data_IF_613044038428
#
_entry.id   IF_613044038428
#
_cell.length_a   1.000
_cell.length_b   1.000
_cell.length_c   1.000
_cell.angle_alpha   90.00
_cell.angle_beta   90.00
_cell.angle_gamma   90.00
#
_symmetry.space_group_name_H-M   'P 1'
#
loop_
_entity.id
_entity.type
_entity.pdbx_description
1 polymer ?
#
# COMPACT_ATOMS: atom_id res chain seq x y z
N UNK A 1 -3.30 63.09 28.21
CA UNK A 1 -3.53 61.30 28.24
C UNK A 1 -4.91 61.78 28.95
N UNK A 2 -6.25 61.27 28.92
CA UNK A 2 -7.61 61.51 29.38
C UNK A 2 -7.54 60.39 30.48
N UNK A 3 -7.51 60.91 31.62
CA UNK A 3 -7.76 60.25 33.22
C UNK A 3 -9.40 59.85 33.23
N UNK A 4 -9.48 58.77 34.02
CA UNK A 4 -11.00 58.61 34.66
C UNK A 4 -10.56 57.70 35.91
N UNK A 5 -11.80 58.04 36.41
CA UNK A 5 -11.62 57.42 38.50
C UNK A 5 -12.71 56.69 38.26
N UNK A 6 -12.65 55.51 38.51
CA UNK A 6 -13.31 54.04 38.90
C UNK A 6 -13.81 54.01 40.43
N UNK A 7 -15.11 54.46 40.82
CA UNK A 7 -15.24 54.11 42.24
C UNK A 7 -15.34 52.73 42.77
N UNK A 8 -14.04 52.04 43.41
CA UNK A 8 -15.02 50.52 44.17
C UNK A 8 -15.01 50.86 45.23
N UNK A 9 -16.48 50.66 44.99
CA UNK A 9 -17.30 50.04 46.60
C UNK A 9 -17.05 49.11 47.52
N UNK A 10 -16.18 48.42 46.87
CA UNK A 10 -15.39 47.27 48.42
C UNK A 10 -14.90 48.37 49.46
N UNK A 11 -13.86 49.40 48.40
CA UNK A 11 -12.29 49.37 49.26
C UNK A 11 -13.17 51.32 49.63
N UNK A 12 -13.80 51.64 49.05
CA UNK A 12 -14.36 53.30 48.96
C UNK A 12 -13.54 54.09 48.82
N UNK A 13 -12.82 53.56 47.89
CA UNK A 13 -11.17 54.55 47.20
C UNK A 13 -11.67 54.90 45.98
N UNK A 14 -11.19 56.32 45.66
CA UNK A 14 -11.01 56.38 43.95
C UNK A 14 -10.02 55.92 43.42
N UNK A 15 -9.90 55.20 42.47
CA UNK A 15 -8.58 54.89 41.65
C UNK A 15 -8.83 55.43 40.03
N UNK A 16 -7.13 56.68 40.08
CA UNK A 16 -7.34 56.68 38.55
C UNK A 16 -7.20 55.81 37.82
N UNK A 17 -7.68 55.59 36.75
CA UNK A 17 -7.86 54.74 35.37
C UNK A 17 -6.97 55.32 33.98
N UNK A 18 -5.92 55.12 33.95
CA UNK A 18 -5.31 55.54 32.60
C UNK A 18 -5.98 55.13 31.38
N UNK A 19 -7.66 55.62 31.08
CA UNK A 19 -8.16 54.78 29.79
C UNK A 19 -7.46 54.74 28.80
N UNK A 20 -6.91 55.69 28.43
CA UNK A 20 -6.00 55.71 27.13
C UNK A 20 -4.71 54.27 26.96
N UNK A 21 -4.42 54.18 28.48
CA UNK A 21 -3.50 52.99 28.61
C UNK A 21 -4.02 51.54 28.25
N UNK A 22 -5.72 51.90 29.15
CA UNK A 22 -6.53 50.57 29.17
C UNK A 22 -7.34 50.12 27.75
N UNK A 23 -7.35 51.19 27.04
CA UNK A 23 -8.31 51.39 25.33
C UNK A 23 -7.14 50.46 24.54
N UNK A 24 -5.69 51.42 24.75
CA UNK A 24 -4.75 50.46 24.20
C UNK A 24 -3.96 48.80 23.89
N UNK A 25 -4.42 48.68 25.28
CA UNK A 25 -4.33 47.01 26.22
C UNK A 25 -5.24 46.59 25.70
N UNK A 26 -6.12 46.80 25.85
CA UNK A 26 -7.71 45.59 25.39
C UNK A 26 -7.34 45.94 24.29
N UNK A 27 -7.35 46.75 23.36
CA UNK A 27 -7.20 46.80 21.56
C UNK A 27 -6.14 45.60 21.15
N UNK A 28 -5.08 45.70 21.73
CA UNK A 28 -4.29 44.82 21.71
C UNK A 28 -4.02 43.86 22.10
N UNK A 29 -4.70 43.66 22.99
CA UNK A 29 -5.14 41.76 23.31
C UNK A 29 -6.33 41.39 22.49
N UNK A 30 -6.98 42.06 21.95
CA UNK A 30 -8.24 41.55 20.89
C UNK A 30 -7.41 40.78 20.08
N UNK A 31 -6.63 41.86 19.34
CA UNK A 31 -5.45 41.85 18.13
C UNK A 31 -4.91 40.30 18.36
N UNK A 32 -4.05 40.32 19.33
CA UNK A 32 -3.41 39.41 20.02
C UNK A 32 -4.15 37.36 19.35
N UNK A 33 -5.28 38.06 20.27
CA UNK A 33 -6.60 36.87 20.24
C UNK A 33 -6.78 36.96 18.95
N UNK A 34 -7.07 37.85 18.23
CA UNK A 34 -7.60 37.28 16.66
C UNK A 34 -6.80 36.68 15.66
N UNK A 35 -5.46 37.10 16.24
CA UNK A 35 -4.37 36.65 15.39
C UNK A 35 -3.41 35.56 15.56
N UNK A 36 -4.00 35.04 16.95
CA UNK A 36 -3.57 33.59 17.55
C UNK A 36 -4.62 32.63 17.31
N UNK A 37 -6.28 33.25 16.94
CA UNK A 37 -7.19 32.06 16.26
C UNK A 37 -7.08 31.73 14.96
N UNK A 38 -6.91 32.73 14.22
CA UNK A 38 -6.47 32.37 13.29
C UNK A 38 -4.87 31.21 12.67
N UNK A 39 -4.07 31.55 13.58
CA UNK A 39 -3.14 30.78 13.35
C UNK A 39 -3.52 28.84 13.36
N UNK A 40 -4.69 29.04 14.89
CA UNK A 40 -4.62 27.86 15.41
C UNK A 40 -5.49 27.13 14.03
N UNK A 41 -6.64 28.00 13.40
CA UNK A 41 -7.30 27.37 12.38
C UNK A 41 -6.24 27.10 10.95
N UNK A 42 -5.27 28.03 10.94
CA UNK A 42 -4.76 27.56 9.97
C UNK A 42 -3.65 26.47 10.25
N UNK A 43 -3.08 26.51 11.64
CA UNK A 43 -2.09 24.49 11.73
C UNK A 43 -3.25 23.90 11.58
N UNK A 44 -4.21 23.81 12.26
CA UNK A 44 -5.24 22.77 11.85
C UNK A 44 -5.80 22.36 10.56
N UNK A 45 -5.67 23.49 9.02
CA UNK A 45 -6.24 23.27 8.09
C UNK A 45 -5.01 22.11 7.49
N UNK A 46 -3.49 23.04 8.10
CA UNK A 46 -2.29 22.69 7.78
C UNK A 46 -2.17 21.05 7.90
N UNK A 47 -2.35 20.80 9.21
CA UNK A 47 -1.97 19.10 9.70
C UNK A 47 -3.40 18.29 8.82
N UNK A 48 -4.48 19.12 8.50
CA UNK A 48 -5.65 18.19 8.13
C UNK A 48 -5.11 18.02 6.65
N UNK A 49 -4.46 19.03 5.95
CA UNK A 49 -3.46 18.93 4.38
C UNK A 49 -2.48 17.90 4.45
N UNK A 50 -2.04 17.96 5.51
CA UNK A 50 -0.14 16.76 5.66
C UNK A 50 -0.82 15.38 6.16
N UNK A 51 -2.17 15.30 6.93
CA UNK A 51 -2.98 13.96 6.91
C UNK A 51 -3.90 13.30 6.04
N UNK A 52 -4.60 14.49 5.03
CA UNK A 52 -5.04 14.61 3.73
C UNK A 52 -4.25 14.86 2.31
N UNK A 53 -2.68 14.49 2.36
CA UNK A 53 -2.37 14.41 1.05
C UNK A 53 -1.90 13.53 0.40
N UNK A 54 -0.93 12.52 1.32
CA UNK A 54 -0.61 10.91 0.53
C UNK A 54 -1.92 10.20 0.25
N UNK A 55 -2.75 9.91 0.38
CA UNK A 55 -4.11 9.50 0.36
C UNK A 55 -4.80 9.61 -0.75
N UNK A 56 -4.66 11.12 -0.80
CA UNK A 56 -5.03 12.24 -1.80
C UNK A 56 -4.25 11.34 -3.28
N UNK A 57 -2.93 11.48 -2.98
CA UNK A 57 -2.20 11.39 -4.30
C UNK A 57 -2.33 9.94 -4.09
N UNK A 58 -2.12 8.86 -3.75
CA UNK A 58 -2.25 7.43 -3.70
C UNK A 58 -3.60 6.98 -4.80
N UNK A 59 -4.73 7.86 -4.54
CA UNK A 59 -6.02 7.78 -5.16
C UNK A 59 -5.79 8.77 -6.47
N UNK A 60 -5.40 9.66 -6.64
CA UNK A 60 -4.75 10.55 -8.04
C UNK A 60 -3.93 10.14 -8.77
N UNK A 61 -3.12 9.26 -8.53
CA UNK A 61 -1.73 8.39 -8.95
C UNK A 61 -2.59 7.35 -9.40
N UNK A 62 -3.40 6.79 -8.97
CA UNK A 62 -4.25 5.69 -9.14
C UNK A 62 -5.30 6.10 -10.59
N UNK A 63 -5.58 7.21 -10.82
CA UNK A 63 -6.90 7.95 -11.20
C UNK A 63 -5.96 8.23 -12.81
N UNK A 64 -4.74 8.94 -12.58
CA UNK A 64 -3.82 9.45 -13.56
C UNK A 64 -3.06 8.27 -14.33
N UNK A 65 -2.86 7.30 -13.74
CA UNK A 65 -1.80 6.38 -13.97
C UNK A 65 -2.94 5.29 -15.05
N UNK A 66 -4.38 5.17 -14.48
CA UNK A 66 -5.10 4.30 -15.08
C UNK A 66 -5.81 5.10 -16.22
N UNK A 67 -6.12 6.53 -16.38
CA UNK A 67 -6.27 7.25 -17.67
C UNK A 67 -5.53 6.97 -18.64
N UNK A 68 -4.15 7.34 -18.35
CA UNK A 68 -2.58 7.28 -19.17
C UNK A 68 -2.46 5.83 -19.68
N UNK A 69 -2.62 4.76 -18.97
CA UNK A 69 -3.30 3.58 -19.20
C UNK A 69 -3.99 3.15 -20.14
N UNK A 70 -4.84 3.60 -20.31
CA UNK A 70 -6.17 3.58 -21.30
C UNK A 70 -6.08 4.37 -22.61
N UNK A 71 -5.38 5.06 -22.04
CA UNK A 71 -4.63 6.05 -23.69
C UNK A 71 -3.62 5.22 -23.97
N UNK A 72 -2.64 4.90 -23.48
CA UNK A 72 -1.38 3.82 -24.34
C UNK A 72 -2.08 2.35 -24.13
N UNK A 73 -3.38 1.83 -23.45
CA UNK A 73 -3.26 0.81 -23.67
C UNK A 73 -3.68 -0.22 -24.83
N UNK A 74 -3.88 0.58 -26.05
CA UNK A 74 -3.74 0.46 -27.57
C UNK A 74 -2.28 0.10 -27.92
N UNK A 75 -2.73 -1.79 -27.54
CA UNK A 75 -1.63 -2.67 -28.00
C UNK A 75 -0.40 -2.39 -26.99
N UNK A 76 -0.29 -3.19 -25.58
CA UNK A 76 0.63 -4.15 -25.54
C UNK A 76 0.36 -5.71 -26.20
N UNK A 77 0.55 -5.82 -27.64
CA UNK A 77 0.69 -7.40 -27.79
C UNK A 77 2.12 -7.60 -27.76
N UNK A 78 2.11 -9.04 -26.69
CA UNK A 78 2.88 -9.77 -26.67
C UNK A 78 3.76 -9.93 -28.03
N UNK A 79 5.13 -9.69 -27.90
CA UNK A 79 5.44 -10.42 -29.21
C UNK A 79 5.31 -12.15 -29.22
N UNK A 80 4.57 -12.59 -30.48
CA UNK A 80 4.54 -13.78 -30.77
C UNK A 80 5.61 -14.42 -30.29
N UNK A 81 5.58 -15.57 -29.51
CA UNK A 81 6.43 -16.74 -29.49
C UNK A 81 7.85 -16.74 -30.87
N UNK A 82 8.80 -16.57 -30.55
CA UNK A 82 9.30 -16.35 -31.90
C UNK A 82 9.81 -17.88 -32.61
N UNK A 83 8.89 -17.87 -33.54
CA UNK A 83 8.67 -18.55 -34.60
C UNK A 83 10.18 -19.26 -34.62
N UNK A 84 10.69 -20.26 -34.25
CA UNK A 84 12.29 -20.78 -34.49
C UNK A 84 12.37 -20.73 -36.29
N UNK A 85 13.31 -19.26 -36.34
CA UNK A 85 14.01 -19.07 -37.63
C UNK A 85 14.85 -19.96 -38.37
N UNK A 86 14.36 -20.90 -39.01
CA UNK A 86 15.49 -21.59 -39.53
C UNK A 86 16.52 -21.04 -40.04
N UNK A 87 17.88 -20.95 -39.41
CA UNK A 87 19.29 -20.22 -40.10
C UNK A 87 20.14 -19.95 -38.52
N UNK A 88 19.91 -20.39 -37.41
CA UNK A 88 20.50 -19.96 -36.07
C UNK A 88 21.51 -21.26 -36.45
N UNK A 89 22.75 -20.96 -36.32
CA UNK A 89 23.89 -22.33 -35.62
C UNK A 89 23.68 -23.23 -34.57
N UNK A 90 23.73 -24.65 -34.72
CA UNK A 90 24.04 -25.44 -33.67
C UNK A 90 23.79 -25.07 -32.32
N UNK A 91 23.25 -25.56 -31.36
CA UNK A 91 23.37 -25.00 -29.78
C UNK A 91 24.75 -25.90 -29.76
N UNK A 92 25.58 -24.98 -28.67
CA UNK A 92 26.92 -25.64 -28.27
C UNK A 92 26.92 -26.32 -27.78
N UNK A 93 27.87 -27.64 -27.93
CA UNK A 93 27.62 -29.32 -27.46
C UNK A 93 27.61 -29.43 -25.51
N UNK A 94 27.78 -28.54 -24.92
CA UNK A 94 27.85 -28.13 -23.54
C UNK A 94 27.01 -29.07 -22.52
N UNK A 95 26.95 -30.62 -22.20
CA UNK A 95 26.08 -31.36 -21.43
C UNK A 95 25.37 -30.92 -20.44
N UNK A 96 25.66 -29.39 -19.79
CA UNK A 96 24.93 -29.43 -18.83
C UNK A 96 23.76 -28.57 -18.72
N UNK A 97 23.99 -27.84 -20.10
CA UNK A 97 22.46 -26.56 -19.87
C UNK A 97 21.06 -27.25 -20.32
N UNK A 98 21.10 -29.05 -20.40
CA UNK A 98 20.88 -29.37 -21.08
C UNK A 98 18.94 -29.72 -20.69
N UNK A 99 18.85 -29.46 -18.98
CA UNK A 99 17.53 -28.95 -18.65
C UNK A 99 17.22 -27.57 -19.08
N UNK A 100 16.18 -27.12 -20.11
CA UNK A 100 15.44 -25.89 -20.15
C UNK A 100 14.30 -25.76 -19.07
N UNK A 101 14.21 -24.90 -18.00
CA UNK A 101 13.74 -25.14 -17.37
C UNK A 101 12.05 -24.92 -17.61
N UNK A 102 11.28 -25.58 -16.97
CA UNK A 102 9.73 -25.11 -17.44
C UNK A 102 9.29 -24.26 -18.02
N UNK A 103 8.83 -24.04 -19.22
CA UNK A 103 8.71 -22.10 -19.57
C UNK A 103 7.77 -21.37 -18.73
N UNK A 104 7.51 -21.80 -17.77
CA UNK A 104 6.72 -21.78 -16.35
C UNK A 104 7.89 -20.52 -15.52
N UNK A 105 8.96 -20.64 -15.48
CA UNK A 105 9.69 -19.74 -14.47
C UNK A 105 10.95 -19.34 -14.63
N UNK A 106 11.17 -18.27 -15.51
CA UNK A 106 12.09 -17.35 -16.22
C UNK A 106 13.03 -17.29 -15.09
N UNK A 107 14.17 -17.61 -15.20
CA UNK A 107 15.29 -16.70 -14.39
C UNK A 107 15.14 -15.35 -14.19
N UNK A 108 15.10 -14.51 -12.92
CA UNK A 108 14.91 -13.15 -13.10
C UNK A 108 15.95 -12.13 -14.17
N UNK A 109 17.27 -12.43 -14.05
CA UNK A 109 18.07 -11.96 -14.93
C UNK A 109 18.00 -12.33 -16.29
N UNK A 110 16.69 -13.40 -16.91
CA UNK A 110 16.78 -12.95 -18.22
C UNK A 110 15.48 -12.11 -18.53
N UNK A 111 15.04 -11.94 -17.49
CA UNK A 111 13.18 -11.23 -17.31
C UNK A 111 13.70 -9.82 -16.43
N UNK A 112 14.49 -9.31 -16.42
CA UNK A 112 14.26 -8.60 -15.11
C UNK A 112 13.27 -7.19 -15.28
N UNK A 113 12.89 -7.17 -14.81
CA UNK A 113 11.60 -6.44 -14.35
C UNK A 113 11.76 -4.66 -14.77
N UNK A 114 10.83 -4.86 -15.60
CA UNK A 114 10.49 -2.96 -15.45
C UNK A 114 10.48 -1.50 -14.48
N UNK A 115 10.16 -2.50 -13.38
CA UNK A 115 10.23 -1.89 -12.12
C UNK A 115 11.11 -2.28 -11.18
N UNK A 116 11.83 -1.32 -9.98
CA UNK A 116 12.49 -1.73 -9.14
C UNK A 116 11.76 -2.38 -8.01
N UNK A 117 12.93 -3.67 -7.97
CA UNK A 117 12.32 -5.16 -6.97
C UNK A 117 13.25 -4.55 -5.77
N UNK A 118 12.47 -4.79 -5.07
CA UNK A 118 13.07 -4.28 -3.42
C UNK A 118 13.72 -5.30 -3.02
N UNK A 119 13.68 -6.16 -3.37
CA UNK A 119 14.13 -7.76 -3.16
C UNK A 119 14.37 -8.50 -3.91
N UNK A 120 15.34 -9.44 -4.71
CA UNK A 120 15.85 -10.13 -5.38
C UNK A 120 15.11 -11.52 -5.71
N UNK A 121 15.06 -11.69 -3.70
CA UNK A 121 14.87 -13.33 -3.21
C UNK A 121 13.67 -13.00 -3.61
N UNK A 122 12.35 -12.15 -2.75
CA UNK A 122 10.79 -12.00 -2.18
C UNK A 122 10.48 -10.80 -2.70
N UNK A 123 9.88 -10.80 -3.53
CA UNK A 123 8.76 -9.58 -4.11
C UNK A 123 7.86 -9.81 -4.28
N UNK A 124 7.00 -8.58 -4.30
CA UNK A 124 5.41 -8.51 -5.25
C UNK A 124 5.36 -7.50 -5.75
N UNK A 125 3.92 -7.36 -7.15
CA UNK A 125 4.26 -6.09 -7.75
C UNK A 125 2.81 -6.39 -8.11
N UNK A 126 2.37 -5.87 -8.22
CA UNK A 126 0.96 -5.60 -8.35
C UNK A 126 0.89 -4.40 -9.14
N UNK A 127 0.75 -3.99 -10.87
CA UNK A 127 0.90 -2.97 -11.87
C UNK A 127 -0.72 -2.40 -11.54
N UNK A 128 -1.73 -2.75 -11.41
CA UNK A 128 -2.94 -2.25 -11.78
C UNK A 128 -3.14 -1.46 -10.44
N UNK A 129 -2.19 -1.39 -9.31
CA UNK A 129 -2.62 -0.65 -7.98
C UNK A 129 -1.30 0.31 -7.63
N UNK A 130 -0.02 0.08 -8.44
CA UNK A 130 1.03 0.60 -8.23
C UNK A 130 1.97 0.18 -6.87
N UNK A 131 1.66 -0.80 -6.60
CA UNK A 131 1.82 -2.01 -5.04
C UNK A 131 3.13 -2.35 -5.69
N UNK A 132 4.45 -2.08 -4.84
CA UNK A 132 5.44 -3.10 -5.02
C UNK A 132 6.20 -3.05 -3.57
N UNK A 133 6.60 -4.09 -3.31
CA UNK A 133 6.83 -4.77 -1.94
C UNK A 133 7.79 -5.33 -1.65
N UNK A 134 8.42 -5.57 -0.78
CA UNK A 134 9.32 -7.23 -0.25
C UNK A 134 8.29 -7.74 0.49
N UNK A 135 8.66 -9.22 0.34
CA UNK A 135 7.69 -10.63 0.99
C UNK A 135 8.26 -10.89 2.18
N UNK A 136 8.07 -10.85 3.69
CA UNK A 136 8.45 -12.05 4.36
C UNK A 136 8.36 -13.13 4.46
N UNK A 137 8.86 -13.75 4.22
CA UNK A 137 8.07 -15.47 4.49
C UNK A 137 8.00 -15.73 5.34
N UNK A 138 7.42 -17.25 5.55
CA UNK A 138 6.80 -18.20 6.75
C UNK A 138 6.19 -17.55 7.89
N UNK A 139 5.44 -16.75 7.82
CA UNK A 139 5.00 -15.45 8.78
C UNK A 139 3.73 -16.17 9.52
N UNK A 140 3.62 -16.64 10.70
CA UNK A 140 2.84 -16.97 11.56
C UNK A 140 1.38 -16.35 11.53
N UNK A 141 0.36 -16.50 11.51
CA UNK A 141 -0.74 -15.76 10.85
C UNK A 141 -1.50 -15.82 12.46
N UNK A 142 -1.20 -17.10 13.33
CA UNK A 142 -1.80 -17.15 14.61
C UNK A 142 -1.21 -16.38 15.42
N UNK A 143 -0.01 -16.07 15.58
CA UNK A 143 1.29 -15.23 16.60
C UNK A 143 1.13 -13.60 16.04
N UNK A 144 0.06 -12.95 16.74
CA UNK A 144 0.20 -11.50 16.65
C UNK A 144 1.61 -10.80 16.93
N UNK A 145 2.20 -10.91 17.55
CA UNK A 145 3.53 -10.50 17.75
C UNK A 145 4.22 -10.54 16.66
N UNK A 146 4.50 -12.09 16.19
CA UNK A 146 5.22 -12.40 14.58
C UNK A 146 4.99 -11.62 13.38
N UNK A 147 3.64 -11.57 13.97
CA UNK A 147 2.94 -11.10 12.05
C UNK A 147 2.86 -9.73 11.98
N UNK A 148 2.88 -9.19 13.24
CA UNK A 148 2.34 -7.59 13.24
C UNK A 148 3.74 -6.85 13.14
N UNK A 149 5.26 -7.47 13.49
CA UNK A 149 6.57 -7.36 12.84
C UNK A 149 6.80 -7.23 11.85
N UNK A 150 6.40 -8.50 10.78
CA UNK A 150 6.29 -8.71 9.12
C UNK A 150 5.46 -7.45 8.81
N UNK A 151 4.34 -7.60 8.87
CA UNK A 151 3.66 -6.26 8.68
C UNK A 151 4.47 -4.53 9.07
N UNK A 152 5.20 -4.36 9.59
CA UNK A 152 5.78 -3.07 9.71
C UNK A 152 7.15 -3.04 8.86
N UNK A 153 7.38 -4.45 8.08
CA UNK A 153 8.26 -4.33 7.22
C UNK A 153 8.08 -4.39 5.56
N UNK A 154 7.00 -4.84 5.28
CA UNK A 154 6.22 -5.31 3.69
C UNK A 154 5.17 -6.28 4.00
N UNK A 155 5.04 -6.84 2.93
CA UNK A 155 3.69 -8.24 2.69
C UNK A 155 4.59 -9.51 3.59
N UNK A 156 3.65 -10.52 4.61
CA UNK A 156 3.63 -10.87 4.81
C UNK A 156 3.31 -12.44 4.28
N UNK A 157 4.11 -13.29 4.01
CA UNK A 157 3.65 -14.75 3.51
C UNK A 157 2.98 -15.65 4.69
N UNK A 158 2.12 -16.51 5.00
CA UNK A 158 1.74 -16.93 5.85
C UNK A 158 2.41 -18.32 5.97
N UNK A 159 2.63 -18.73 7.18
CA UNK A 159 3.52 -19.87 7.45
C UNK A 159 2.42 -20.77 7.09
N UNK A 160 3.19 -22.44 6.83
CA UNK A 160 2.51 -23.57 6.51
C UNK A 160 1.34 -24.00 4.89
N UNK A 161 1.75 -23.33 4.40
CA UNK A 161 1.32 -23.21 3.22
C UNK A 161 2.16 -23.31 1.79
N UNK A 162 1.74 -22.96 0.78
CA UNK A 162 2.84 -23.33 -0.64
C UNK A 162 3.59 -22.02 -1.04
N UNK A 163 4.82 -22.39 -1.55
CA UNK A 163 5.41 -20.97 -1.78
C UNK A 163 4.85 -20.70 -3.16
N UNK A 164 5.28 -19.85 -4.11
CA UNK A 164 5.24 -19.55 -5.60
C UNK A 164 6.17 -20.32 -6.47
N UNK A 165 5.25 -21.27 -7.39
CA UNK A 165 5.48 -22.25 -8.12
C UNK A 165 5.30 -23.62 -7.37
N UNK A 166 4.98 -23.57 -6.28
CA UNK A 166 4.69 -24.49 -5.87
C UNK A 166 3.48 -24.90 -5.92
N UNK A 167 2.66 -26.97 -5.94
CA UNK A 167 1.17 -26.58 -5.72
C UNK A 167 0.60 -26.32 -4.65
N UNK A 168 -0.17 -25.62 -4.81
CA UNK A 168 -1.02 -25.16 -3.47
C UNK A 168 -1.15 -24.04 -3.37
N UNK A 169 -1.82 -23.26 -2.15
CA UNK A 169 -1.54 -21.70 -1.96
C UNK A 169 -0.79 -21.08 -1.62
N UNK A 170 -0.38 -20.24 -1.88
CA UNK A 170 0.39 -19.01 -1.91
C UNK A 170 -0.62 -17.82 -0.93
N UNK A 171 0.11 -17.62 0.07
CA UNK A 171 -1.33 -16.60 0.63
C UNK A 171 -0.53 -15.68 1.23
N UNK A 172 -0.51 -14.37 0.69
CA UNK A 172 -0.15 -12.81 1.19
C UNK A 172 -1.16 -12.17 1.38
N UNK A 173 -0.39 -11.27 3.07
CA UNK A 173 -1.32 -10.28 3.66
C UNK A 173 -0.98 -9.34 3.74
N UNK A 174 -1.43 -7.85 3.96
CA UNK A 174 -0.70 -6.66 4.57
C UNK A 174 -1.77 -5.71 4.89
N UNK A 175 -1.32 -4.83 5.83
CA UNK A 175 -2.14 -4.13 7.06
C UNK A 175 -2.83 -3.45 5.50
N UNK A 176 -4.09 -3.20 5.66
CA UNK A 176 -5.02 -1.72 5.45
C UNK A 176 -4.85 -1.12 6.48
N UNK A 177 -4.84 -0.07 6.11
CA UNK A 177 -4.91 1.40 7.08
C UNK A 177 -5.91 2.41 6.46
N UNK A 178 -6.48 2.88 7.74
CA UNK A 178 -7.24 3.93 7.58
C UNK A 178 -7.07 5.59 7.51
N UNK A 179 -5.68 5.61 8.00
CA UNK A 179 -5.11 6.72 7.79
C UNK A 179 -3.90 6.95 7.64
N UNK A 180 -3.08 7.86 7.25
CA UNK A 180 -2.26 8.29 6.31
C UNK A 180 -0.70 8.38 7.18
N UNK A 181 -0.67 8.92 8.42
CA UNK A 181 0.17 8.60 9.17
C UNK A 181 0.31 7.03 9.47
N UNK A 182 -0.87 6.07 9.12
CA UNK A 182 -0.28 4.56 9.05
C UNK A 182 0.69 3.89 8.18
N UNK A 183 -0.10 4.71 6.74
CA UNK A 183 0.20 4.24 5.89
C UNK A 183 1.59 4.46 5.08
N UNK A 184 2.40 5.37 5.80
CA UNK A 184 4.12 5.44 5.79
C UNK A 184 4.77 4.39 7.05
N UNK A 185 3.95 4.45 8.06
CA UNK A 185 4.49 3.91 8.88
C UNK A 185 3.83 2.18 9.45
N UNK A 186 3.38 1.78 8.46
CA UNK A 186 2.88 0.12 8.37
C UNK A 186 2.85 -0.46 7.05
N UNK A 187 3.02 -0.05 6.16
CA UNK A 187 3.59 -0.61 4.38
C UNK A 187 2.19 -0.81 3.90
N UNK A 188 1.09 0.16 3.70
CA UNK A 188 -0.45 -0.75 3.56
C UNK A 188 -0.64 -1.10 1.98
N UNK A 189 0.44 -1.67 1.46
CA UNK A 189 0.49 -2.18 0.12
C UNK A 189 -0.32 -2.60 -0.77
N UNK A 190 -1.66 -3.05 0.19
CA UNK A 190 -2.72 -4.10 -0.24
C UNK A 190 -4.15 -2.72 -0.18
N UNK A 191 -3.68 -1.37 0.25
CA UNK A 191 -5.12 -1.00 0.44
C UNK A 191 -6.07 -0.69 -1.05
N UNK A 192 -5.26 -1.06 -1.91
CA UNK A 192 -5.98 -0.80 -2.86
C UNK A 192 -6.38 -1.65 -3.93
N UNK A 193 -6.20 -2.99 -3.05
CA UNK A 193 -7.15 -4.65 -3.73
C UNK A 193 -8.41 -4.55 -4.14
N UNK A 194 -9.12 -3.70 -3.36
CA UNK A 194 -10.63 -3.67 -3.82
C UNK A 194 -10.66 -2.80 -5.30
N UNK A 195 -9.46 -2.47 -5.64
CA UNK A 195 -9.86 -2.22 -7.26
C UNK A 195 -9.32 -2.87 -8.23
N UNK A 196 -8.77 -4.63 -7.94
CA UNK A 196 -8.26 -5.29 -8.82
C UNK A 196 -9.97 -6.01 -9.12
N UNK A 197 -9.23 -6.55 -10.24
CA UNK A 197 -10.55 -7.59 -11.29
C UNK A 197 -10.12 -8.44 -11.86
N UNK A 198 -10.91 -9.32 -12.35
CA UNK A 198 -10.44 -10.85 -13.22
C UNK A 198 -9.71 -10.39 -14.39
N UNK A 199 -8.64 -10.75 -14.60
CA UNK A 199 -7.74 -10.69 -15.36
C UNK A 199 -6.46 -9.45 -15.09
N UNK A 200 -6.49 -9.11 -14.25
CA UNK A 200 -5.20 -8.06 -13.87
C UNK A 200 -4.14 -9.29 -13.24
N UNK A 201 -3.22 -8.73 -13.37
CA UNK A 201 -1.92 -8.90 -13.50
C UNK A 201 -1.47 -8.89 -12.30
N UNK A 202 -0.55 -9.90 -11.43
CA UNK A 202 -0.12 -9.76 -10.29
C UNK A 202 1.55 -10.69 -10.84
N UNK A 203 2.58 -9.72 -10.17
CA UNK A 203 3.92 -10.81 -10.57
C UNK A 203 4.77 -11.08 -9.20
N UNK A 204 5.34 -12.22 -9.12
CA UNK A 204 6.10 -12.55 -7.31
C UNK A 204 7.21 -12.67 -7.96
N UNK A 205 8.60 -12.40 -7.21
CA UNK A 205 9.45 -12.73 -6.91
C UNK A 205 9.67 -13.74 -6.16
N UNK A 206 10.12 -14.58 -6.36
CA UNK A 206 10.71 -15.49 -5.51
C UNK A 206 11.80 -16.32 -5.95
N UNK A 207 12.95 -16.63 -4.83
CA UNK A 207 14.17 -17.19 -5.12
C UNK A 207 14.93 -16.77 -6.38
N UNK A 208 14.99 -15.71 -7.04
CA UNK A 208 15.44 -15.46 -8.06
C UNK A 208 15.02 -15.41 -9.36
N UNK A 209 13.33 -16.00 -9.20
CA UNK A 209 12.57 -16.38 -10.23
C UNK A 209 11.22 -15.72 -10.34
N UNK A 210 10.64 -15.04 -11.27
CA UNK A 210 9.91 -14.33 -11.61
C UNK A 210 8.90 -15.61 -12.17
N UNK A 211 7.41 -15.31 -11.21
CA UNK A 211 5.98 -15.87 -10.93
C UNK A 211 5.00 -14.92 -11.47
N UNK A 212 4.21 -15.12 -12.52
CA UNK A 212 3.22 -14.42 -13.37
C UNK A 212 1.48 -15.05 -12.30
N UNK A 213 0.92 -14.10 -12.36
CA UNK A 213 -0.83 -14.84 -11.83
C UNK A 213 -1.61 -14.10 -12.49
N UNK A 214 -3.00 -14.45 -12.66
CA UNK A 214 -4.03 -13.59 -13.38
C UNK A 214 -5.06 -13.47 -12.23
N UNK A 215 -5.15 -12.49 -11.75
CA UNK A 215 -6.85 -12.23 -10.67
C UNK A 215 -8.11 -13.48 -11.56
N UNK A 216 -8.38 -14.26 -10.64
CA UNK A 216 -9.51 -15.19 -11.42
C UNK A 216 -10.92 -14.09 -10.67
N UNK A 217 -10.76 -14.07 -9.23
CA UNK A 217 -12.18 -12.99 -8.40
C UNK A 217 -11.63 -12.48 -7.35
N UNK A 218 -12.69 -11.67 -6.73
CA UNK A 218 -12.20 -10.83 -5.47
C UNK A 218 -13.53 -11.53 -4.80
N UNK A 219 -13.04 -11.86 -3.42
CA UNK A 219 -14.57 -12.20 -2.14
C UNK A 219 -13.93 -11.54 -1.19
N UNK A 220 -15.25 -10.63 -0.30
CA UNK A 220 -15.53 -10.03 0.72
C UNK A 220 -15.73 -10.98 1.77
N UNK A 221 -14.61 -11.57 2.98
CA UNK A 221 -15.16 -12.95 3.92
C UNK A 221 -15.04 -11.82 5.26
N UNK A 222 -15.81 -12.74 6.22
CA UNK A 222 -15.78 -12.48 7.65
C UNK A 222 -14.83 -13.46 8.19
N UNK A 223 -14.20 -12.42 9.32
CA UNK A 223 -12.77 -12.85 9.62
C UNK A 223 -12.48 -14.22 10.27
N UNK A 224 -13.43 -14.43 10.70
CA UNK A 224 -13.66 -16.04 10.91
C UNK A 224 -13.50 -16.98 9.75
N UNK A 225 -13.72 -17.07 8.60
CA UNK A 225 -13.47 -17.51 7.18
C UNK A 225 -12.33 -17.50 7.25
N UNK A 226 -11.72 -18.98 7.26
CA UNK A 226 -10.26 -19.07 7.01
C UNK A 226 -9.87 -20.50 5.27
N UNK A 227 -10.85 -20.28 4.79
CA UNK A 227 -10.70 -21.38 3.64
C UNK A 227 -9.44 -21.20 2.88
N UNK A 228 -8.97 -20.52 2.78
CA UNK A 228 -7.37 -20.10 2.09
C UNK A 228 -6.12 -20.27 2.54
N UNK A 229 -6.70 -20.44 4.15
CA UNK A 229 -5.76 -20.67 5.09
C UNK A 229 -5.35 -21.74 5.15
N UNK A 230 -5.93 -23.29 4.49
CA UNK A 230 -5.88 -24.56 4.82
C UNK A 230 -5.03 -24.77 3.26
N UNK A 231 -4.00 -25.68 3.59
CA UNK A 231 -3.18 -26.61 2.64
C UNK A 231 -4.22 -27.32 1.69
N UNK A 232 -3.95 -26.86 0.26
CA UNK A 232 -4.24 -27.96 -0.62
C UNK A 232 -3.49 -28.07 -1.59
N UNK A 233 -3.99 -29.41 -2.48
CA UNK A 233 -2.90 -29.95 -3.30
C UNK A 233 -3.28 -30.28 -5.14
N UNK A 234 -4.47 -28.97 -5.09
CA UNK A 234 -4.82 -29.41 -6.63
C UNK A 234 -4.59 -28.37 -7.51
N UNK A 235 -3.80 -27.50 -7.29
CA UNK A 235 -3.46 -26.19 -8.04
C UNK A 235 -2.79 -24.90 -7.57
N UNK A 236 -1.83 -24.35 -8.15
CA UNK A 236 -1.43 -23.25 -8.01
C UNK A 236 -1.85 -22.09 -7.46
N UNK A 237 -2.12 -21.27 -6.54
CA UNK A 237 -2.95 -20.14 -6.30
C UNK A 237 -2.18 -19.62 -6.00
N UNK A 238 -2.22 -17.93 -6.13
CA UNK A 238 -1.59 -16.96 -5.37
C UNK A 238 -3.10 -16.29 -4.70
N UNK A 239 -2.83 -16.37 -2.89
CA UNK A 239 -4.36 -15.49 -2.35
C UNK A 239 -3.74 -14.09 -2.02
N UNK A 240 -4.26 -12.58 -1.90
CA UNK A 240 -3.64 -11.80 -1.49
C UNK A 240 -5.10 -11.61 -0.31
N UNK A 241 -4.87 -10.85 0.68
CA UNK A 241 -5.67 -10.38 1.72
C UNK A 241 -4.97 -9.49 2.42
N UNK A 242 -6.37 -8.26 2.37
CA UNK A 242 -6.54 -7.53 3.66
C UNK A 242 -7.42 -7.21 4.18
N UNK A 243 -7.37 -6.10 5.35
CA UNK A 243 -8.65 -5.63 5.80
C UNK A 243 -9.67 -4.85 4.99
N UNK A 244 -11.37 -5.06 5.55
CA UNK A 244 -11.74 -4.36 4.48
C UNK A 244 -13.35 -4.09 5.82
N UNK A 245 -13.83 -2.70 5.23
CA UNK A 245 -13.38 -1.67 4.28
C UNK A 245 -11.82 -1.15 5.08
N UNK A 246 -11.31 -0.45 3.92
CA UNK A 246 -10.22 -0.03 4.13
C UNK A 246 -9.82 1.17 5.60
N UNK A 247 -9.12 0.36 6.70
CA UNK A 247 -8.99 1.07 8.10
C UNK A 247 -9.90 0.70 9.41
N UNK A 248 -10.76 -0.25 8.80
CA UNK A 248 -11.04 -1.36 9.81
C UNK A 248 -10.49 -2.92 9.94
N UNK A 249 -11.06 -3.61 10.68
CA UNK A 249 -10.78 -5.06 11.09
C UNK A 249 -11.73 -5.78 10.60
N UNK A 250 -12.84 -5.45 9.99
CA UNK A 250 -14.23 -6.08 10.36
C UNK A 250 -15.08 -7.46 9.30
N UNK A 251 -13.85 -6.91 8.34
CA UNK A 251 -13.82 -8.04 6.87
C UNK A 251 -12.50 -8.37 6.26
N UNK A 252 -12.36 -9.21 5.51
CA UNK A 252 -11.51 -9.42 5.49
C UNK A 252 -11.55 -9.40 3.33
N UNK A 253 -10.92 -8.49 2.44
CA UNK A 253 -10.99 -8.50 1.46
C UNK A 253 -9.94 -9.93 0.46
N UNK A 254 -10.25 -10.64 -0.24
CA UNK A 254 -9.45 -11.83 -0.44
C UNK A 254 -9.24 -11.67 -2.54
N UNK A 255 -8.20 -11.56 -2.56
CA UNK A 255 -7.96 -11.48 -4.19
C UNK A 255 -7.29 -12.88 -4.38
N UNK A 256 -8.23 -13.84 -5.37
CA UNK A 256 -7.12 -15.13 -6.01
C UNK A 256 -6.88 -15.13 -7.27
N UNK A 257 -5.66 -15.41 -7.52
CA UNK A 257 -5.47 -15.49 -8.45
C UNK A 257 -4.65 -16.65 -8.86
N UNK A 258 -4.79 -17.36 -10.09
CA UNK A 258 -3.88 -18.40 -10.90
C UNK A 258 -2.88 -18.18 -11.35
N UNK A 259 -2.05 -18.88 -11.43
CA UNK A 259 -0.61 -18.68 -12.12
C UNK A 259 -0.68 -18.86 -13.60
N UNK A 260 -0.13 -18.29 -14.63
CA UNK A 260 0.02 -18.01 -16.04
C UNK A 260 0.95 -18.96 -16.32
N UNK A 261 0.65 -19.54 -17.38
CA UNK A 261 2.25 -20.36 -17.72
C UNK A 261 2.89 -19.74 -18.98
#
# INVERSE_FOLDING_TARGET
MKSGVLYDSKKKERQEVYVGRLIIFLKSSAQVLSVGGLMMIVISAMGLVVIYWPLAMAQAKYSTVSTLRSMKGAVVKYPATPTPTAGMPAPSTNPELTAFPSPTDIPFWVTKPVYNVPDENYSINIPKILAVSKVIPNVDAGNTQAYMEALRNGVAEASGLAHPGEVGTTYLFAHSVGSRVDFARYNAVFYLLHKLESGDQVEVVYQKRMYKYVVEETEILPPSDLKFLVPQKEREILVLQTCYPPGTTWKRLVVVAKRVS
#
